data_IF_053426136573
#
_entry.id   IF_053426136573
#
_cell.length_a   1.000
_cell.length_b   1.000
_cell.length_c   1.000
_cell.angle_alpha   90.00
_cell.angle_beta   90.00
_cell.angle_gamma   90.00
#
_symmetry.space_group_name_H-M   'P 1'
#
loop_
_entity.id
_entity.type
_entity.pdbx_description
1 polymer ?
#
# COMPACT_ATOMS: atom_id res chain seq x y z
N UNK A 1 16.91 20.41 -2.06
CA UNK A 1 15.81 19.84 -2.65
C UNK A 1 16.95 19.51 -4.44
N UNK A 2 17.49 18.30 -4.10
CA UNK A 2 17.88 18.60 -5.92
C UNK A 2 16.88 17.63 -6.89
N UNK A 3 16.32 18.55 -7.17
CA UNK A 3 15.17 18.48 -8.11
C UNK A 3 16.36 18.28 -9.87
N UNK A 4 16.83 16.67 -10.24
CA UNK A 4 17.21 16.84 -11.88
C UNK A 4 15.82 16.60 -12.36
N UNK A 5 16.22 17.56 -13.73
CA UNK A 5 15.59 17.61 -14.00
C UNK A 5 15.62 17.34 -15.72
N UNK A 6 15.10 16.26 -16.53
CA UNK A 6 15.94 16.15 -17.92
C UNK A 6 15.20 16.29 -18.62
N UNK A 7 15.70 17.96 -19.09
CA UNK A 7 15.11 18.50 -19.93
C UNK A 7 14.96 18.34 -21.50
N UNK A 8 14.74 17.18 -21.91
CA UNK A 8 14.25 17.03 -23.64
C UNK A 8 13.23 17.41 -24.36
N UNK A 9 12.57 18.76 -24.61
CA UNK A 9 12.03 19.24 -25.63
C UNK A 9 11.75 20.73 -24.59
N UNK A 10 12.08 22.18 -25.53
CA UNK A 10 11.34 23.38 -25.63
C UNK A 10 10.15 22.86 -26.24
N UNK A 11 8.97 22.46 -25.78
CA UNK A 11 7.38 22.66 -25.98
C UNK A 11 6.64 23.42 -25.30
N UNK A 12 6.06 24.06 -25.14
CA UNK A 12 4.33 24.62 -24.13
C UNK A 12 4.23 23.21 -23.17
N UNK A 13 4.43 23.46 -22.21
CA UNK A 13 4.52 22.06 -21.13
C UNK A 13 2.72 21.33 -21.19
N UNK A 14 2.43 21.29 -22.46
CA UNK A 14 1.12 20.82 -22.20
C UNK A 14 0.69 19.22 -20.91
N UNK A 15 2.02 18.26 -21.46
CA UNK A 15 1.44 16.84 -20.59
C UNK A 15 2.82 16.94 -19.77
N UNK A 16 2.62 16.57 -18.31
CA UNK A 16 3.56 16.58 -17.72
C UNK A 16 3.48 15.27 -16.79
N UNK A 17 4.62 14.59 -16.47
CA UNK A 17 4.39 13.04 -15.78
C UNK A 17 5.34 13.17 -14.63
N UNK A 18 4.92 13.45 -13.48
CA UNK A 18 5.43 12.79 -11.50
C UNK A 18 5.82 11.48 -11.56
N UNK A 19 6.69 11.35 -11.73
CA UNK A 19 7.61 9.90 -11.66
C UNK A 19 7.53 9.89 -9.97
N UNK A 20 7.16 8.94 -9.16
CA UNK A 20 7.52 8.68 -7.65
C UNK A 20 8.48 7.35 -7.50
N UNK A 21 9.63 7.66 -7.28
CA UNK A 21 10.52 6.16 -7.63
C UNK A 21 9.60 5.10 -6.29
N UNK A 22 10.82 4.04 -6.48
CA UNK A 22 10.62 2.42 -5.32
C UNK A 22 10.76 3.12 -3.56
N UNK A 23 11.48 3.54 -3.44
CA UNK A 23 11.82 4.58 -2.28
C UNK A 23 12.97 2.94 -1.71
N UNK A 24 13.20 2.98 -1.01
CA UNK A 24 14.14 1.72 -0.66
C UNK A 24 13.93 0.51 0.13
N UNK A 25 12.85 0.37 -0.36
CA UNK A 25 11.83 -1.04 -0.26
C UNK A 25 12.34 -2.26 -1.54
N UNK A 26 12.50 -3.66 -0.78
CA UNK A 26 13.81 -4.29 -1.85
C UNK A 26 15.05 -4.11 -1.98
N UNK A 27 15.58 -2.86 -2.02
CA UNK A 27 16.70 -2.96 -2.02
C UNK A 27 17.65 -3.69 -1.18
N UNK A 28 17.06 -3.57 -0.21
CA UNK A 28 17.97 -4.49 1.09
C UNK A 28 18.03 -5.84 0.66
N UNK A 29 17.42 -6.45 0.05
CA UNK A 29 17.94 -8.17 -0.42
C UNK A 29 18.68 -8.09 -1.76
N UNK A 30 19.42 -7.26 -1.75
CA UNK A 30 20.28 -7.42 -2.85
C UNK A 30 22.22 -7.24 -2.51
N UNK A 31 21.76 -6.19 -1.22
CA UNK A 31 23.06 -6.01 -0.20
C UNK A 31 23.50 -7.26 0.82
N UNK A 32 22.50 -8.39 0.77
CA UNK A 32 23.28 -9.39 1.39
C UNK A 32 23.85 -10.84 0.78
N UNK A 33 23.76 -10.40 -0.62
CA UNK A 33 23.90 -11.72 -1.02
C UNK A 33 25.34 -11.16 -2.07
N UNK A 34 26.14 -10.26 -1.77
CA UNK A 34 27.38 -10.15 -1.82
C UNK A 34 28.49 -10.30 -0.98
N UNK A 35 27.86 -11.22 0.08
CA UNK A 35 29.56 -11.75 0.94
C UNK A 35 29.70 -13.31 0.50
N UNK A 36 30.82 -13.25 -0.28
CA UNK A 36 31.56 -14.48 -0.67
C UNK A 36 31.77 -15.00 -2.69
N UNK A 37 31.67 -14.03 -3.39
CA UNK A 37 32.49 -14.71 -4.32
C UNK A 37 33.86 -14.90 -4.86
N UNK A 38 35.02 -15.60 -4.88
CA UNK A 38 36.15 -15.37 -5.76
C UNK A 38 36.11 -15.34 -6.91
N UNK A 39 36.91 -14.63 -8.01
CA UNK A 39 36.62 -14.13 -8.92
C UNK A 39 37.11 -15.44 -10.26
N UNK A 40 35.86 -15.80 -10.71
CA UNK A 40 35.93 -16.62 -12.41
C UNK A 40 35.50 -15.61 -13.68
N UNK A 41 36.83 -15.06 -14.03
CA UNK A 41 36.80 -14.76 -15.73
C UNK A 41 35.87 -15.78 -16.39
N UNK A 42 34.88 -15.42 -16.76
CA UNK A 42 34.25 -15.92 -18.12
C UNK A 42 32.71 -15.38 -18.55
N UNK A 43 33.32 -14.27 -19.86
CA UNK A 43 32.32 -14.28 -20.65
C UNK A 43 30.66 -14.19 -19.94
N UNK A 44 29.65 -13.46 -20.26
CA UNK A 44 28.77 -13.38 -20.69
C UNK A 44 28.24 -11.76 -20.71
N UNK A 45 28.18 -11.04 -22.04
CA UNK A 45 28.06 -9.83 -22.13
C UNK A 45 26.72 -9.62 -23.27
N UNK A 46 25.44 -9.86 -21.96
CA UNK A 46 24.04 -9.53 -22.55
C UNK A 46 23.04 -9.25 -20.59
N UNK A 47 23.14 -8.63 -20.33
CA UNK A 47 22.50 -7.83 -18.99
C UNK A 47 22.79 -7.16 -18.44
N UNK A 48 23.25 -5.90 -18.89
CA UNK A 48 23.61 -4.86 -18.33
C UNK A 48 22.21 -3.89 -17.83
N UNK A 49 22.01 -3.82 -16.15
CA UNK A 49 21.17 -3.42 -16.07
C UNK A 49 20.99 -2.14 -16.57
N UNK A 50 19.83 -1.34 -17.14
CA UNK A 50 19.28 -0.76 -17.93
C UNK A 50 19.19 0.91 -17.00
N UNK A 51 19.71 1.29 -16.79
CA UNK A 51 19.89 2.69 -15.95
C UNK A 51 18.49 2.74 -15.68
N UNK A 52 18.22 3.72 -14.78
CA UNK A 52 17.16 4.17 -14.06
C UNK A 52 16.50 5.40 -14.71
N UNK A 53 17.44 6.06 -15.34
CA UNK A 53 17.43 7.15 -16.14
C UNK A 53 16.92 6.88 -17.63
N UNK A 54 17.99 5.76 -18.44
CA UNK A 54 17.18 5.13 -19.43
C UNK A 54 15.76 4.93 -19.84
N UNK A 55 15.22 4.09 -18.77
CA UNK A 55 14.31 3.96 -18.44
C UNK A 55 13.01 4.85 -18.67
N UNK A 56 13.37 6.37 -17.39
CA UNK A 56 12.71 7.23 -18.02
C UNK A 56 12.85 7.82 -18.71
N UNK A 57 14.17 8.13 -19.38
CA UNK A 57 14.08 8.67 -20.69
C UNK A 57 12.81 7.46 -22.08
N UNK A 58 12.89 6.76 -22.02
CA UNK A 58 12.18 5.85 -22.98
C UNK A 58 10.70 6.06 -22.23
N UNK A 59 10.31 6.12 -20.91
CA UNK A 59 8.93 6.68 -20.99
C UNK A 59 8.32 8.27 -21.50
N UNK A 60 9.51 9.19 -21.22
CA UNK A 60 9.30 10.29 -22.11
C UNK A 60 9.06 10.29 -23.04
N UNK A 61 9.66 9.64 -24.22
CA UNK A 61 9.65 9.48 -25.89
C UNK A 61 8.35 9.01 -26.00
N UNK A 62 7.95 7.59 -25.10
CA UNK A 62 6.69 7.12 -25.42
C UNK A 62 5.37 7.97 -25.32
N UNK A 63 5.53 8.71 -23.75
CA UNK A 63 4.62 9.82 -23.47
C UNK A 63 4.44 10.50 -24.26
N UNK A 64 5.46 11.25 -24.50
CA UNK A 64 5.83 12.73 -25.56
C UNK A 64 5.32 13.33 -24.36
N UNK A 65 5.86 13.06 -23.01
CA UNK A 65 5.69 14.13 -21.88
C UNK A 65 7.06 14.55 -20.72
N UNK A 66 7.16 15.57 -20.53
CA UNK A 66 7.69 16.30 -19.33
C UNK A 66 7.66 15.16 -18.12
N UNK A 67 8.96 14.25 -18.04
CA UNK A 67 8.96 13.55 -16.58
C UNK A 67 9.59 14.43 -15.69
N UNK A 68 9.13 14.83 -14.17
CA UNK A 68 9.14 15.03 -13.11
C UNK A 68 9.89 14.31 -12.34
N UNK A 69 10.82 13.94 -11.62
CA UNK A 69 10.84 12.99 -11.02
C UNK A 69 11.16 13.54 -9.17
N UNK A 70 10.22 12.99 -8.38
CA UNK A 70 10.39 13.83 -7.17
C UNK A 70 11.03 12.59 -6.16
N UNK A 71 12.18 13.12 -5.01
CA UNK A 71 13.04 12.25 -5.08
C UNK A 71 12.81 12.62 -3.14
N UNK A 72 11.49 11.92 -3.12
CA UNK A 72 11.30 12.14 -1.49
C UNK A 72 12.11 11.32 -0.53
N UNK A 73 12.37 12.23 0.56
CA UNK A 73 13.49 11.79 1.46
C UNK A 73 12.55 10.49 2.38
N UNK A 74 13.44 9.09 2.34
CA UNK A 74 12.98 7.89 3.22
C UNK A 74 14.09 6.49 3.65
N UNK A 75 14.27 6.40 4.74
CA UNK A 75 15.56 6.01 4.85
C UNK A 75 16.61 5.79 5.13
N UNK A 76 18.00 5.70 5.14
CA UNK A 76 19.38 5.85 5.09
C UNK A 76 19.45 6.91 4.28
N UNK A 77 20.22 8.36 4.48
CA UNK A 77 20.22 9.32 3.82
C UNK A 77 22.25 8.66 3.22
N UNK A 78 22.01 8.58 1.93
CA UNK A 78 23.67 8.20 1.34
C UNK A 78 24.42 9.34 2.18
N UNK A 79 25.22 8.93 2.26
CA UNK A 79 26.04 9.71 3.50
C UNK A 79 26.92 10.51 2.32
N UNK A 80 26.68 12.19 2.62
CA UNK A 80 27.85 12.96 1.60
C UNK A 80 29.35 12.41 2.30
N UNK A 81 30.22 11.94 1.77
CA UNK A 81 31.91 11.68 1.63
C UNK A 81 32.68 12.50 3.03
N UNK A 82 31.61 13.66 3.20
CA UNK A 82 32.62 14.81 4.11
C UNK A 82 32.13 14.99 5.72
N UNK A 83 30.60 13.98 5.82
CA UNK A 83 30.32 14.01 6.97
C UNK A 83 30.88 13.20 7.91
N UNK A 84 31.73 13.21 8.67
CA UNK A 84 31.92 12.83 9.74
C UNK A 84 31.18 11.75 10.64
N UNK A 85 30.70 10.93 10.77
CA UNK A 85 29.88 9.52 11.04
C UNK A 85 29.62 9.98 12.66
N UNK A 86 28.41 10.73 12.83
CA UNK A 86 28.00 10.83 14.48
C UNK A 86 26.29 11.07 14.03
N UNK A 87 25.58 11.66 12.71
CA UNK A 87 24.03 11.39 12.87
C UNK A 87 23.91 11.33 10.97
N UNK A 88 23.75 9.83 10.98
CA UNK A 88 23.01 9.08 10.27
C UNK A 88 21.28 9.52 10.27
N UNK A 89 21.29 10.53 9.84
CA UNK A 89 19.47 10.60 10.52
C UNK A 89 18.57 9.80 9.14
N UNK A 90 17.75 8.55 9.72
CA UNK A 90 17.07 8.32 8.99
C UNK A 90 15.90 8.04 8.59
N UNK A 91 15.32 9.07 7.44
CA UNK A 91 14.28 9.38 7.33
C UNK A 91 13.03 8.74 7.47
N UNK A 92 11.68 8.84 8.33
CA UNK A 92 11.30 8.06 8.34
C UNK A 92 9.43 9.05 7.94
N UNK A 93 8.43 7.86 7.84
CA UNK A 93 6.86 8.90 8.01
C UNK A 93 6.73 9.53 8.56
N UNK A 94 6.17 11.02 8.66
CA UNK A 94 5.99 11.51 7.90
C UNK A 94 6.23 12.49 6.09
N UNK A 95 8.12 12.35 6.70
CA UNK A 95 8.94 13.04 5.92
C UNK A 95 8.57 12.84 4.26
N UNK A 96 8.24 11.59 3.82
CA UNK A 96 8.22 11.53 2.04
C UNK A 96 6.58 12.10 1.67
N UNK A 97 5.95 11.86 2.51
CA UNK A 97 4.37 12.93 2.18
C UNK A 97 4.53 14.07 2.13
N UNK A 98 5.37 14.82 3.01
CA UNK A 98 5.66 16.42 2.95
C UNK A 98 6.58 16.73 1.59
N UNK A 99 7.49 15.65 1.39
CA UNK A 99 8.67 16.08 0.16
C UNK A 99 7.56 15.35 -1.13
N UNK A 100 7.00 14.80 -1.33
CA UNK A 100 5.68 14.53 -2.59
C UNK A 100 5.21 15.56 -2.01
N UNK A 101 4.86 16.28 -1.67
CA UNK A 101 3.34 17.06 -1.63
C UNK A 101 4.19 18.23 -1.73
N UNK A 102 5.34 19.00 -1.66
CA UNK A 102 6.07 20.21 -1.73
C UNK A 102 6.55 19.68 -3.55
N UNK A 103 6.57 18.91 -3.78
CA UNK A 103 7.63 18.35 -5.29
C UNK A 103 6.18 18.48 -6.38
N UNK A 104 4.90 17.89 -5.73
CA UNK A 104 3.67 18.11 -6.13
C UNK A 104 3.18 19.75 -6.89
N UNK A 105 3.07 20.30 -5.61
CA UNK A 105 2.88 22.08 -5.65
C UNK A 105 3.62 22.69 -6.49
N UNK A 106 5.25 22.38 -6.33
CA UNK A 106 6.37 23.05 -7.38
C UNK A 106 5.78 22.90 -8.82
N UNK A 107 5.57 21.69 -9.17
CA UNK A 107 5.25 21.20 -10.91
C UNK A 107 3.84 22.03 -11.09
N UNK A 108 2.88 22.04 -10.21
CA UNK A 108 1.67 22.88 -10.68
C UNK A 108 1.77 24.33 -10.67
N UNK A 109 2.70 24.81 -10.05
CA UNK A 109 2.95 26.51 -9.76
C UNK A 109 4.05 26.77 -10.87
N UNK A 110 4.66 25.61 -10.97
CA UNK A 110 6.10 26.37 -12.03
C UNK A 110 5.66 25.70 -14.04
N UNK A 111 5.20 24.89 -13.97
CA UNK A 111 5.13 23.94 -14.77
C UNK A 111 4.00 24.47 -15.65
N UNK A 112 2.89 24.66 -14.81
CA UNK A 112 1.80 24.89 -15.10
C UNK A 112 0.69 23.99 -16.12
N UNK A 113 0.76 22.16 -15.69
CA UNK A 113 0.84 21.58 -16.83
C UNK A 113 -0.83 21.32 -17.37
N UNK A 114 -1.41 21.06 -18.67
CA UNK A 114 -2.50 21.49 -19.13
C UNK A 114 -3.08 20.19 -18.47
N UNK A 115 -2.68 18.38 -18.65
CA UNK A 115 -2.35 17.61 -18.24
C UNK A 115 -1.48 16.92 -17.56
N UNK A 116 -2.20 16.45 -16.73
CA UNK A 116 -1.05 16.08 -15.39
C UNK A 116 -1.12 14.35 -14.99
N UNK A 117 -0.31 13.39 -15.07
CA UNK A 117 -0.24 12.27 -14.91
C UNK A 117 0.90 11.88 -13.43
N UNK A 118 0.61 10.67 -12.82
CA UNK A 118 1.33 10.57 -11.84
C UNK A 118 1.95 8.61 -12.34
N UNK A 119 2.92 8.43 -11.96
CA UNK A 119 3.82 6.88 -12.34
C UNK A 119 4.23 6.67 -10.82
N UNK A 120 3.71 5.93 -10.31
CA UNK A 120 4.51 5.70 -8.73
C UNK A 120 4.50 4.00 -8.93
N UNK A 121 5.88 3.58 -8.24
CA UNK A 121 6.03 2.31 -7.93
C UNK A 121 6.48 2.10 -6.41
N UNK A 122 6.14 0.82 -5.75
CA UNK A 122 5.99 0.63 -4.31
C UNK A 122 5.67 1.51 -3.22
N UNK A 123 6.66 2.36 -2.32
CA UNK A 123 6.29 3.71 -1.96
C UNK A 123 6.17 5.29 -2.75
N UNK A 124 6.72 5.20 -3.60
CA UNK A 124 5.98 5.92 -4.57
C UNK A 124 4.45 5.39 -5.28
N UNK A 125 4.23 4.09 -5.00
CA UNK A 125 2.88 3.77 -5.69
C UNK A 125 1.73 4.04 -4.94
N UNK A 126 1.97 3.91 -3.63
CA UNK A 126 1.56 4.39 -2.08
C UNK A 126 1.53 5.95 -2.05
N UNK A 127 1.91 6.86 -2.45
CA UNK A 127 1.91 8.15 -2.44
C UNK A 127 1.29 8.72 -4.13
N UNK A 128 1.47 7.99 -5.07
CA UNK A 128 0.79 8.33 -5.94
C UNK A 128 -1.60 8.08 -5.93
N UNK A 129 -1.43 6.99 -5.12
CA UNK A 129 -2.68 6.84 -4.66
C UNK A 129 -2.76 7.49 -3.94
N UNK A 130 -2.36 8.20 -2.34
CA UNK A 130 -2.02 9.13 -1.83
C UNK A 130 -3.12 10.60 -2.56
N UNK A 131 -1.94 10.96 -3.66
CA UNK A 131 -2.07 11.86 -4.22
C UNK A 131 -3.57 12.19 -5.04
N UNK A 132 -4.04 10.64 -5.46
CA UNK A 132 -5.07 10.66 -6.27
C UNK A 132 -6.17 10.54 -5.19
N UNK A 133 -6.14 10.71 -4.15
CA UNK A 133 -7.30 10.84 -3.74
C UNK A 133 -7.24 12.14 -3.00
N UNK A 134 -6.21 12.52 -3.07
CA UNK A 134 -6.32 13.69 -1.96
C UNK A 134 -6.56 15.13 -2.90
N UNK A 135 -5.94 15.16 -3.99
CA UNK A 135 -5.47 15.92 -5.14
C UNK A 135 -5.48 15.57 -6.46
N UNK A 136 -7.05 15.18 -6.26
CA UNK A 136 -8.23 14.26 -7.62
C UNK A 136 -8.08 15.47 -8.65
N UNK A 137 -8.79 16.60 -8.39
CA UNK A 137 -8.69 17.61 -9.04
C UNK A 137 -7.88 18.23 -10.33
N UNK A 138 -6.38 17.83 -9.75
CA UNK A 138 -5.00 18.36 -10.88
C UNK A 138 -4.72 17.04 -11.49
N UNK A 139 -5.27 16.02 -10.96
CA UNK A 139 -4.56 14.64 -11.68
C UNK A 139 -5.67 14.06 -12.47
N UNK A 140 -5.17 14.06 -13.70
CA UNK A 140 -5.73 13.42 -14.74
C UNK A 140 -5.96 11.70 -14.63
N UNK A 141 -4.64 11.02 -14.60
CA UNK A 141 -3.89 9.83 -14.53
C UNK A 141 -3.71 9.10 -13.67
N UNK A 142 -3.19 8.27 -12.99
CA UNK A 142 -2.58 7.69 -12.09
C UNK A 142 -1.97 5.92 -12.53
N UNK A 143 -0.77 5.78 -12.47
CA UNK A 143 -0.28 4.67 -12.41
C UNK A 143 0.86 3.80 -11.23
N UNK A 144 -0.05 3.27 -10.76
CA UNK A 144 0.83 2.90 -9.70
C UNK A 144 1.43 1.39 -9.56
N UNK A 145 2.64 0.96 -9.70
CA UNK A 145 3.35 -0.28 -9.95
C UNK A 145 3.14 -0.94 -8.45
N UNK A 146 3.00 -2.16 -8.26
CA UNK A 146 3.24 -2.68 -6.76
C UNK A 146 2.64 -1.91 -5.61
N UNK A 147 1.75 -0.75 -5.73
CA UNK A 147 1.89 -0.04 -4.77
C UNK A 147 1.36 -1.00 -3.26
N UNK A 148 2.04 -0.73 -2.01
CA UNK A 148 2.03 -0.47 -0.83
C UNK A 148 0.94 0.58 -0.21
N UNK A 149 -0.33 -0.10 0.26
CA UNK A 149 -1.82 0.52 -0.50
C UNK A 149 -2.18 0.31 1.56
N UNK A 150 -1.62 -0.54 2.20
CA UNK A 150 -2.30 -1.19 3.80
C UNK A 150 -0.87 -1.67 4.41
N UNK A 151 -0.35 -0.73 5.58
CA UNK A 151 0.42 -1.09 6.29
C UNK A 151 -0.11 -1.95 7.34
N UNK A 152 -1.42 -1.29 8.10
CA UNK A 152 -2.17 -2.15 9.03
C UNK A 152 -2.36 -3.56 8.97
N UNK A 153 -2.65 -4.19 7.90
CA UNK A 153 -3.02 -5.35 7.31
C UNK A 153 -1.96 -6.19 7.32
N UNK A 154 -0.76 -5.88 7.38
CA UNK A 154 0.69 -7.16 7.29
C UNK A 154 0.22 -8.01 8.22
N UNK A 155 -0.07 -7.90 9.49
CA UNK A 155 -0.61 -8.88 10.49
C UNK A 155 -1.19 -10.00 10.44
N UNK A 156 -2.39 -9.96 9.38
CA UNK A 156 -3.10 -10.79 9.03
C UNK A 156 -2.86 -12.02 8.16
N UNK A 157 -1.48 -11.82 7.96
CA UNK A 157 -0.88 -12.74 6.60
C UNK A 157 0.34 -13.39 7.90
N UNK A 158 0.65 -13.18 9.37
CA UNK A 158 1.40 -13.84 10.13
C UNK A 158 0.05 -15.06 10.78
N UNK A 159 0.65 -16.23 11.34
CA UNK A 159 0.26 -17.10 12.06
C UNK A 159 0.32 -16.30 13.62
N UNK A 160 -0.77 -16.54 14.25
CA UNK A 160 -1.21 -15.97 15.62
C UNK A 160 -0.76 -16.48 16.72
N UNK A 161 0.69 -16.46 17.53
CA UNK A 161 1.22 -17.61 18.56
C UNK A 161 -0.27 -17.73 19.43
N UNK A 162 -0.57 -18.78 20.28
CA UNK A 162 -1.56 -19.19 20.77
C UNK A 162 -1.30 -18.40 22.67
N UNK A 163 -1.93 -17.76 22.88
CA UNK A 163 -1.67 -17.33 24.26
C UNK A 163 -1.46 -18.47 25.41
N UNK A 164 0.29 -18.54 25.95
CA UNK A 164 0.72 -19.48 26.36
C UNK A 164 -0.43 -19.88 27.74
N UNK A 165 -0.29 -21.56 27.55
CA UNK A 165 -1.32 -21.62 28.51
C UNK A 165 -0.81 -21.49 30.42
N UNK A 166 -1.97 -21.35 30.89
CA UNK A 166 -1.78 -21.27 32.22
C UNK A 166 -0.92 -22.52 32.62
N UNK A 167 0.09 -22.00 33.93
CA UNK A 167 0.97 -22.86 34.32
C UNK A 167 -0.41 -24.04 35.27
N UNK A 168 -1.45 -23.77 34.85
CA UNK A 168 -2.40 -25.13 35.34
C UNK A 168 -2.95 -25.86 34.24
N UNK A 169 -2.34 -27.10 33.71
CA UNK A 169 -2.96 -27.43 32.34
C UNK A 169 -4.06 -27.82 32.22
N UNK A 170 -5.02 -27.32 32.23
CA UNK A 170 -6.12 -27.45 31.88
C UNK A 170 -6.35 -26.56 30.07
N UNK A 171 -6.02 -27.79 28.86
CA UNK A 171 -6.64 -27.17 27.74
C UNK A 171 -7.94 -26.99 27.83
N UNK A 172 -8.42 -25.76 27.27
CA UNK A 172 -9.95 -25.16 27.31
C UNK A 172 -9.84 -25.98 25.20
N UNK A 173 -10.48 -27.12 25.22
CA UNK A 173 -10.63 -27.75 24.06
C UNK A 173 -12.35 -26.77 23.08
N UNK A 174 -12.02 -25.86 22.90
CA UNK A 174 -12.64 -24.85 22.37
C UNK A 174 -11.77 -24.82 20.79
N UNK A 175 -12.81 -25.80 20.28
CA UNK A 175 -12.79 -26.14 18.42
C UNK A 175 -13.13 -24.75 17.82
N UNK A 176 -12.91 -24.04 18.21
CA UNK A 176 -13.75 -22.39 17.66
C UNK A 176 -12.89 -21.36 17.32
N UNK A 177 -11.38 -21.50 17.48
CA UNK A 177 -10.33 -20.36 17.06
C UNK A 177 -9.98 -20.26 15.01
N UNK A 178 -10.83 -20.12 14.55
CA UNK A 178 -11.19 -19.43 13.13
C UNK A 178 -9.27 -19.33 12.97
N UNK A 179 -9.55 -20.19 11.66
CA UNK A 179 -8.81 -19.80 9.88
C UNK A 179 -7.77 -19.46 10.56
N UNK A 180 -6.33 -19.62 11.17
CA UNK A 180 -5.46 -19.61 9.97
C UNK A 180 -5.18 -20.24 8.50
N UNK A 181 -3.97 -19.56 8.09
CA UNK A 181 -3.34 -21.09 6.83
C UNK A 181 -3.53 -22.30 7.11
N UNK A 182 -4.70 -22.94 6.86
CA UNK A 182 -4.43 -24.41 7.05
C UNK A 182 -3.75 -25.24 5.48
N UNK A 183 -2.56 -24.81 5.83
CA UNK A 183 -1.82 -25.67 4.78
C UNK A 183 -0.33 -25.59 5.08
N UNK A 184 0.66 -26.40 5.04
CA UNK A 184 2.20 -26.03 5.23
C UNK A 184 2.86 -24.90 4.08
N UNK A 185 2.24 -24.04 3.60
CA UNK A 185 2.85 -23.50 3.10
C UNK A 185 3.78 -22.54 2.91
N UNK A 186 4.59 -22.02 2.72
CA UNK A 186 5.34 -20.36 2.66
C UNK A 186 4.99 -19.57 2.17
N UNK A 187 5.18 -18.02 3.24
CA UNK A 187 4.86 -17.19 3.47
C UNK A 187 4.69 -16.21 2.15
N UNK A 188 4.32 -15.63 1.93
CA UNK A 188 4.79 -14.40 0.36
C UNK A 188 5.77 -14.17 0.59
N UNK A 189 6.62 -13.76 -0.29
CA UNK A 189 8.12 -13.58 -0.71
C UNK A 189 7.74 -12.30 -0.30
N UNK A 190 6.75 -11.17 -0.41
CA UNK A 190 7.42 -9.56 -0.18
C UNK A 190 6.90 -9.40 1.38
N UNK A 191 6.18 -10.31 2.30
CA UNK A 191 5.21 -10.03 3.36
C UNK A 191 6.70 -9.96 4.53
N UNK A 192 7.89 -10.91 4.59
CA UNK A 192 9.00 -10.42 5.42
C UNK A 192 10.09 -8.94 5.16
N UNK A 193 9.94 -8.28 3.88
CA UNK A 193 10.56 -7.29 3.46
C UNK A 193 9.65 -6.46 4.30
N UNK A 194 8.38 -6.42 3.80
CA UNK A 194 7.29 -5.01 4.62
C UNK A 194 7.10 -5.37 5.97
N UNK A 195 7.16 -6.39 6.34
CA UNK A 195 7.15 -6.27 8.16
C UNK A 195 8.51 -5.22 8.34
N UNK A 196 9.55 -5.89 8.24
CA UNK A 196 11.16 -5.56 8.38
C UNK A 196 11.14 -3.58 8.10
N UNK A 197 10.10 -3.09 6.85
CA UNK A 197 10.33 -1.93 6.33
C UNK A 197 9.40 -1.14 7.39
N UNK A 198 7.65 -1.60 7.79
CA UNK A 198 6.96 -1.01 8.51
C UNK A 198 7.94 -0.42 9.85
N UNK A 199 8.51 -1.51 10.21
CA UNK A 199 9.30 -1.27 11.54
C UNK A 199 10.59 -0.05 11.17
N UNK A 200 10.94 0.02 9.83
CA UNK A 200 12.31 0.75 9.77
C UNK A 200 11.26 2.31 9.37
N UNK A 201 10.55 2.56 8.48
CA UNK A 201 10.26 3.38 8.41
C UNK A 201 8.87 4.43 8.73
N UNK A 202 8.99 3.47 10.29
CA UNK A 202 8.08 4.73 10.65
C UNK A 202 8.24 4.27 12.77
N UNK A 203 8.04 5.81 13.25
CA UNK A 203 8.71 6.01 14.86
C UNK A 203 7.65 5.68 15.40
N UNK A 204 6.46 5.24 15.06
CA UNK A 204 5.72 5.22 16.09
C UNK A 204 4.45 4.11 15.45
N UNK A 205 3.92 3.33 16.14
CA UNK A 205 2.73 2.37 15.29
C UNK A 205 1.54 2.93 15.05
N UNK A 206 1.30 4.31 15.51
CA UNK A 206 0.04 5.53 15.34
C UNK A 206 0.25 5.53 13.72
N UNK A 207 1.78 6.04 13.10
CA UNK A 207 2.61 6.78 11.89
C UNK A 207 1.66 5.89 11.07
N UNK A 208 1.84 4.48 10.80
CA UNK A 208 1.55 3.66 9.58
C UNK A 208 -0.05 3.50 10.06
N UNK A 209 -0.86 3.91 10.70
CA UNK A 209 -2.54 3.99 10.38
C UNK A 209 -2.70 5.33 10.10
N UNK A 210 -1.84 6.20 9.59
CA UNK A 210 -2.11 7.43 8.91
C UNK A 210 -2.49 7.20 7.61
N UNK A 211 -3.44 7.97 7.27
CA UNK A 211 -4.44 7.51 5.65
C UNK A 211 -3.31 7.81 4.56
N UNK A 212 -2.57 8.60 4.79
CA UNK A 212 -1.67 9.55 3.71
C UNK A 212 -0.32 8.89 3.71
N UNK A 213 -0.30 7.48 4.65
CA UNK A 213 0.97 6.56 4.35
C UNK A 213 0.34 5.34 3.52
N UNK A 214 -0.84 4.83 4.48
CA UNK A 214 -1.58 3.61 4.10
C UNK A 214 -3.17 4.13 3.04
N UNK A 215 -3.01 4.27 1.93
CA UNK A 215 -4.28 5.19 0.98
C UNK A 215 -5.48 4.55 1.88
N UNK A 216 -5.50 2.97 1.67
CA UNK A 216 -6.89 2.62 1.23
C UNK A 216 -7.33 2.69 3.05
N UNK A 217 -6.89 3.60 3.96
CA UNK A 217 -7.43 4.03 5.41
C UNK A 217 -8.40 5.14 4.64
N UNK A 218 -8.02 5.74 3.55
CA UNK A 218 -9.36 7.10 3.52
C UNK A 218 -10.62 6.54 2.51
N UNK A 219 -10.26 5.16 2.39
CA UNK A 219 -11.64 4.39 1.98
C UNK A 219 -12.21 3.41 3.00
N UNK A 220 -11.31 2.77 3.66
CA UNK A 220 -12.13 2.19 4.62
C UNK A 220 -11.23 1.97 6.11
N UNK A 221 -11.92 1.77 7.21
CA UNK A 221 -11.43 2.08 8.62
C UNK A 221 -10.62 0.49 8.77
N UNK A 222 -9.26 0.81 9.65
CA UNK A 222 -8.66 -0.58 9.95
C UNK A 222 -8.68 -1.77 10.21
N UNK A 223 -10.02 -1.78 11.27
CA UNK A 223 -10.61 -2.65 12.06
C UNK A 223 -9.97 -3.04 12.90
N UNK A 224 -9.13 -2.61 13.76
CA UNK A 224 -8.31 -2.76 14.35
C UNK A 224 -7.74 -1.00 15.47
N UNK A 225 -7.30 -1.69 16.72
CA UNK A 225 -6.86 -0.32 17.38
C UNK A 225 -5.86 -0.17 17.21
N UNK A 226 -4.83 0.84 17.17
CA UNK A 226 -3.15 0.90 16.97
C UNK A 226 -2.46 0.28 17.91
N UNK A 227 -1.59 -0.35 17.97
CA UNK A 227 -1.04 -1.12 18.74
C UNK A 227 0.15 -0.18 19.83
N UNK A 228 -0.25 -0.59 20.98
CA UNK A 228 0.96 0.28 21.69
C UNK A 228 2.42 0.54 20.93
N UNK A 229 3.06 -0.64 20.79
CA UNK A 229 4.54 -1.02 20.54
C UNK A 229 4.08 -1.59 19.39
N UNK A 230 5.73 -1.36 18.42
CA UNK A 230 5.59 -2.04 17.18
C UNK A 230 5.62 -3.79 17.55
N UNK A 231 4.41 -4.58 16.55
CA UNK A 231 4.57 -5.85 16.70
C UNK A 231 5.74 -6.85 16.58
N UNK A 232 6.09 -8.14 17.32
CA UNK A 232 7.27 -8.39 16.95
C UNK A 232 6.55 -9.90 16.46
N UNK A 233 8.26 -10.35 15.57
CA UNK A 233 7.87 -11.62 14.01
C UNK A 233 8.48 -11.88 14.85
N UNK A 234 8.35 -13.95 15.00
CA UNK A 234 9.45 -14.90 14.45
C UNK A 234 9.13 -15.37 13.05
N UNK A 235 10.72 -14.75 12.64
CA UNK A 235 10.96 -15.18 11.12
C UNK A 235 12.33 -15.78 11.13
N UNK A 236 12.61 -16.18 9.66
CA UNK A 236 13.63 -17.21 9.22
C UNK A 236 13.43 -18.48 9.04
N UNK A 237 14.54 -19.43 8.81
CA UNK A 237 13.97 -21.02 8.28
C UNK A 237 13.28 -21.94 9.33
N UNK A 238 13.12 -21.37 10.61
CA UNK A 238 12.40 -22.26 11.86
C UNK A 238 11.08 -21.41 11.49
N UNK A 239 10.86 -20.73 11.00
CA UNK A 239 9.04 -19.99 10.72
C UNK A 239 9.30 -19.14 9.70
N UNK A 240 8.22 -20.49 8.51
CA UNK A 240 8.42 -20.46 7.26
C UNK A 240 7.02 -19.43 6.65
N UNK A 241 6.10 -19.37 8.06
CA UNK A 241 5.58 -18.04 7.52
C UNK A 241 5.72 -17.33 9.12
N UNK A 242 6.14 -15.66 9.38
CA UNK A 242 6.38 -15.79 10.15
C UNK A 242 5.01 -15.73 11.49
N UNK A 243 5.25 -15.76 12.61
CA UNK A 243 4.69 -15.88 13.60
C UNK A 243 4.39 -14.56 14.62
N UNK A 244 3.44 -14.22 14.67
CA UNK A 244 3.49 -12.67 14.99
C UNK A 244 3.22 -13.44 17.14
N UNK A 245 4.36 -13.05 17.65
CA UNK A 245 4.60 -13.25 19.16
C UNK A 245 3.59 -12.63 20.08
N UNK A 246 3.22 -13.72 20.76
CA UNK A 246 2.22 -13.30 21.91
C UNK A 246 2.81 -12.45 22.76
N UNK A 247 2.32 -11.08 23.24
CA UNK A 247 3.23 -10.29 24.23
C UNK A 247 2.91 -11.46 26.09
N UNK A 248 4.02 -11.13 26.49
CA UNK A 248 4.35 -11.42 27.92
C UNK A 248 3.61 -10.15 29.24
N UNK A 249 2.52 -10.56 28.82
CA UNK A 249 1.55 -9.70 29.91
C UNK A 249 2.49 -8.45 30.60
N UNK A 250 2.54 -7.22 30.23
CA UNK A 250 2.88 -6.07 30.88
C UNK A 250 2.06 -5.49 31.99
N UNK A 251 2.55 -5.79 33.29
CA UNK A 251 1.24 -5.01 34.18
C UNK A 251 -0.25 -5.41 34.33
N UNK A 252 -1.10 -5.95 34.91
CA UNK A 252 -2.72 -5.90 35.20
C UNK A 252 -3.31 -4.62 34.66
N UNK A 253 -2.53 -3.42 34.84
CA UNK A 253 -3.08 -2.00 34.88
C UNK A 253 -3.05 -1.64 33.61
N UNK A 254 -2.43 -2.23 32.68
CA UNK A 254 -2.36 -1.76 30.85
C UNK A 254 -3.18 -2.51 30.34
N UNK A 255 -3.43 -3.66 30.52
CA UNK A 255 -4.63 -4.78 29.95
C UNK A 255 -5.91 -4.22 30.85
N UNK A 256 -6.06 -4.11 31.62
CA UNK A 256 -7.64 -3.14 32.21
C UNK A 256 -7.69 -1.38 31.42
N UNK A 257 -7.32 -0.67 31.29
CA UNK A 257 -7.44 0.24 30.74
C UNK A 257 -7.37 0.20 29.13
N UNK A 258 -6.88 -0.95 28.67
CA UNK A 258 -6.98 -1.25 27.35
C UNK A 258 -8.87 -1.99 26.98
N UNK A 259 -9.10 -2.49 28.31
CA UNK A 259 -10.74 -3.54 28.41
C UNK A 259 -11.45 -2.28 28.84
N UNK A 260 -11.32 -1.15 29.32
CA UNK A 260 -12.01 0.09 29.97
C UNK A 260 -12.32 0.56 28.94
N UNK A 261 -11.45 1.02 27.96
CA UNK A 261 -11.92 2.14 26.08
C UNK A 261 -12.20 1.09 25.57
N UNK A 262 -12.12 -0.11 25.41
CA UNK A 262 -13.54 -0.94 24.35
C UNK A 262 -14.48 -1.12 24.73
N UNK A 263 -14.72 -1.34 26.25
CA UNK A 263 -16.13 -1.35 26.65
C UNK A 263 -16.67 -0.09 26.39
N UNK A 264 -16.53 1.54 26.72
CA UNK A 264 -16.76 2.18 27.08
C UNK A 264 -17.28 2.92 25.39
N UNK A 265 -16.22 2.43 24.74
CA UNK A 265 -16.91 2.89 23.04
C UNK A 265 -17.64 1.68 22.53
N UNK A 266 -18.10 0.51 23.32
CA UNK A 266 -18.96 -0.16 22.72
C UNK A 266 -20.48 0.02 23.27
N UNK A 267 -20.85 0.76 24.20
CA UNK A 267 -22.09 1.16 25.08
C UNK A 267 -22.69 1.88 24.73
N UNK A 268 -22.50 2.75 23.58
CA UNK A 268 -23.32 4.03 23.07
C UNK A 268 -24.32 3.55 22.55
N UNK A 269 -24.76 2.71 21.67
CA UNK A 269 -25.46 1.28 20.82
C UNK A 269 -26.17 0.19 21.64
N UNK A 270 -26.00 0.30 22.90
CA UNK A 270 -26.78 -0.88 23.59
C UNK A 270 -27.21 -0.69 25.15
N UNK A 271 -27.72 -0.29 25.60
CA UNK A 271 -28.75 -0.18 26.57
C UNK A 271 -29.31 -1.69 27.26
N UNK A 272 -28.73 -2.69 27.74
CA UNK A 272 -29.43 -3.48 28.17
C UNK A 272 -28.37 -4.07 29.66
N UNK A 273 -28.98 -3.51 30.83
CA UNK A 273 -28.08 -4.29 32.32
C UNK A 273 -27.99 -5.47 32.12
N UNK A 274 -27.53 -5.71 32.50
CA UNK A 274 -26.88 -7.45 33.24
C UNK A 274 -25.83 -7.41 33.84
N UNK A 275 -25.69 -7.36 35.54
CA UNK A 275 -24.83 -7.98 35.90
C UNK A 275 -24.22 -9.04 35.97
N UNK A 276 -22.96 -9.51 35.77
CA UNK A 276 -22.38 -10.65 35.66
C UNK A 276 -20.87 -10.85 36.30
N UNK A 277 -21.10 -11.57 37.30
CA UNK A 277 -20.06 -12.05 37.85
C UNK A 277 -18.68 -11.68 37.28
N UNK A 278 -17.61 -11.71 37.90
CA UNK A 278 -16.17 -11.96 37.39
C UNK A 278 -15.61 -12.99 36.72
N UNK A 279 -14.99 -13.15 35.56
CA UNK A 279 -13.79 -13.61 34.77
C UNK A 279 -13.35 -13.29 34.14
N UNK A 280 -12.44 -12.48 34.32
CA UNK A 280 -10.92 -11.89 33.43
C UNK A 280 -10.42 -12.89 32.92
N UNK A 281 -10.90 -13.43 31.87
CA UNK A 281 -10.43 -13.93 30.58
C UNK A 281 -9.82 -12.57 30.05
N UNK A 282 -8.70 -12.75 29.48
CA UNK A 282 -7.68 -12.18 28.94
C UNK A 282 -7.79 -12.26 27.39
N UNK A 283 -8.35 -11.29 27.02
CA UNK A 283 -9.06 -11.59 25.02
C UNK A 283 -8.40 -10.82 24.78
N UNK A 284 -7.75 -11.22 23.88
CA UNK A 284 -6.72 -10.46 22.41
C UNK A 284 -7.58 -9.10 21.82
N UNK A 285 -7.53 -8.42 21.55
CA UNK A 285 -8.14 -7.02 21.64
C UNK A 285 -8.99 -7.31 20.37
N UNK A 286 -10.20 -6.94 20.40
CA UNK A 286 -11.62 -7.04 19.62
C UNK A 286 -11.52 -6.61 18.06
N UNK A 287 -10.99 -7.70 17.17
CA UNK A 287 -11.05 -7.26 15.66
C UNK A 287 -12.41 -6.46 15.34
N UNK A 288 -12.59 -5.65 15.21
CA UNK A 288 -13.41 -5.02 14.43
C UNK A 288 -14.19 -5.27 12.88
N UNK A 289 -15.03 -4.95 12.83
CA UNK A 289 -15.55 -4.78 11.11
C UNK A 289 -14.75 -3.44 10.40
N UNK A 290 -13.77 -4.12 9.26
CA UNK A 290 -13.25 -2.98 8.18
C UNK A 290 -14.82 -2.52 8.20
N UNK A 291 -14.96 -0.98 8.14
CA UNK A 291 -16.05 -0.12 7.66
C UNK A 291 -15.47 0.57 6.55
N UNK A 292 -16.34 0.56 5.29
CA UNK A 292 -16.42 1.23 4.10
C UNK A 292 -16.34 3.03 4.37
N UNK A 293 -15.38 3.69 4.06
CA UNK A 293 -15.58 5.36 4.01
C UNK A 293 -16.14 5.48 2.89
N UNK A 294 -17.02 6.77 2.74
CA UNK A 294 -17.17 7.34 1.48
C UNK A 294 -16.22 8.14 1.08
N UNK A 295 -16.02 8.26 -0.27
CA UNK A 295 -15.29 9.44 -0.90
C UNK A 295 -16.16 9.76 -2.05
N UNK A 296 -15.94 11.66 -1.81
CA UNK A 296 -15.31 12.08 -1.24
C UNK A 296 -15.46 12.31 0.44
N UNK A 297 -15.00 13.12 1.45
CA UNK A 297 -16.02 12.74 3.12
C UNK A 297 -16.40 13.95 2.83
N UNK A 298 -17.84 13.68 3.54
CA UNK A 298 -19.06 14.68 3.12
C UNK A 298 -18.44 16.05 3.90
N UNK A 299 -18.75 17.27 4.05
CA UNK A 299 -18.54 17.96 4.75
C UNK A 299 -17.26 19.05 4.18
N UNK A 300 -16.65 18.35 3.26
CA UNK A 300 -15.69 19.07 2.63
C UNK A 300 -15.61 19.55 1.46
N UNK A 301 -15.89 21.00 1.43
CA UNK A 301 -16.34 21.98 0.43
C UNK A 301 -15.00 22.70 -0.35
N UNK A 302 -14.69 21.51 -1.29
CA UNK A 302 -13.06 21.74 -2.27
C UNK A 302 -13.35 23.35 -2.87
N UNK A 303 -13.36 24.06 -2.19
CA UNK A 303 -13.52 25.60 -2.78
C UNK A 303 -14.88 26.26 -3.71
N UNK A 304 -16.11 25.30 -3.50
CA UNK A 304 -16.79 25.94 -4.30
C UNK A 304 -17.87 26.47 -3.53
N UNK A 305 -16.75 27.13 -2.58
CA UNK A 305 -17.89 28.26 -2.07
C UNK A 305 -18.68 29.70 -2.91
N UNK A 306 -19.51 29.01 -3.80
CA UNK A 306 -20.61 30.04 -4.29
C UNK A 306 -21.85 30.17 -3.20
N UNK A 307 -22.95 31.00 -3.06
CA UNK A 307 -23.83 31.09 -1.88
C UNK A 307 -25.08 30.03 -2.00
N UNK A 308 -24.48 28.50 -1.59
CA UNK A 308 -25.29 27.84 -1.88
C UNK A 308 -26.03 27.68 0.37
N UNK A 309 -26.15 28.50 1.00
CA UNK A 309 -26.66 28.30 2.17
C UNK A 309 -28.00 29.05 2.04
N UNK A 310 -28.80 29.70 1.09
CA UNK A 310 -29.66 30.21 0.89
C UNK A 310 -30.80 30.00 0.19
N UNK A 311 -30.88 28.68 -0.59
CA UNK A 311 -32.35 27.93 -0.93
C UNK A 311 -32.61 27.31 -0.19
N UNK A 312 -33.71 27.15 0.49
CA UNK A 312 -34.47 25.51 1.01
C UNK A 312 -34.50 24.72 -0.26
N UNK A 313 -34.84 24.95 -1.64
CA UNK A 313 -34.95 24.22 -2.32
C UNK A 313 -33.82 23.75 -3.27
N UNK A 314 -32.76 23.89 -2.98
CA UNK A 314 -31.57 23.58 -3.63
C UNK A 314 -30.74 22.96 -2.87
N UNK A 315 -31.09 21.69 -2.64
CA UNK A 315 -30.11 20.73 -2.09
C UNK A 315 -29.00 20.69 -1.78
N UNK A 316 -27.68 20.78 -0.92
CA UNK A 316 -26.55 20.58 -1.05
C UNK A 316 -26.58 20.61 -2.62
N UNK A 317 -25.78 21.08 -3.59
CA UNK A 317 -24.76 20.76 -4.66
C UNK A 317 -23.50 20.10 -4.37
N UNK A 318 -23.81 18.69 -4.18
CA UNK A 318 -23.00 17.72 -3.70
C UNK A 318 -21.60 18.31 -5.28
N UNK A 319 -20.27 18.62 -4.53
CA UNK A 319 -19.34 18.78 -4.96
C UNK A 319 -19.39 17.09 -6.51
N UNK A 320 -19.18 16.94 -7.53
CA UNK A 320 -18.77 15.71 -8.34
C UNK A 320 -17.56 16.20 -8.39
N UNK A 321 -16.97 15.56 -7.23
CA UNK A 321 -15.59 15.55 -7.13
C UNK A 321 -15.41 13.99 -7.91
N UNK A 322 -14.79 14.01 -9.26
CA UNK A 322 -14.49 12.27 -10.11
C UNK A 322 -12.97 12.03 -9.59
N UNK A 323 -12.67 11.12 -9.52
CA UNK A 323 -11.14 10.30 -9.03
C UNK A 323 -10.56 10.25 -10.66
N UNK A 324 -9.33 10.41 -10.84
CA UNK A 324 -8.66 10.43 -11.97
C UNK A 324 -8.84 8.86 -12.49
N UNK A 325 -7.99 8.28 -13.26
CA UNK A 325 -7.74 7.52 -14.20
C UNK A 325 -7.25 6.74 -13.22
N UNK A 326 -7.61 5.61 -12.43
CA UNK A 326 -5.74 5.56 -11.83
C UNK A 326 -6.31 3.65 -12.25
N UNK A 327 -4.83 3.45 -12.33
CA UNK A 327 -4.27 1.53 -13.30
C UNK A 327 -3.49 1.21 -12.04
N UNK A 328 -3.54 -0.14 -11.02
CA UNK A 328 -2.57 -0.61 -10.21
C UNK A 328 -2.19 -1.68 -11.14
N UNK A 329 -0.89 -1.58 -10.93
CA UNK A 329 -0.20 -2.87 -11.90
C UNK A 329 0.65 -3.55 -10.69
N UNK A 330 0.15 -4.72 -11.13
CA UNK A 330 0.96 -6.27 -10.08
C UNK A 330 1.61 -7.10 -11.19
N UNK A 331 2.59 -7.54 -10.20
CA UNK A 331 3.43 -8.61 -10.80
C UNK A 331 2.38 -9.78 -11.37
N UNK A 332 2.42 -10.12 -12.39
CA UNK A 332 1.85 -11.81 -13.10
C UNK A 332 2.71 -12.94 -12.30
N UNK A 333 2.39 -13.85 -11.53
CA UNK A 333 3.12 -14.79 -10.82
C UNK A 333 3.48 -15.58 -12.42
N UNK A 334 4.85 -15.45 -12.42
CA UNK A 334 5.34 -16.96 -13.35
C UNK A 334 4.51 -18.10 -13.83
N UNK A 335 3.61 -18.50 -14.54
CA UNK A 335 2.77 -19.24 -14.35
C UNK A 335 4.54 -20.52 -15.47
N UNK A 336 5.21 -21.73 -14.42
CA UNK A 336 5.89 -22.30 -15.04
C UNK A 336 5.31 -23.20 -16.39
N UNK A 337 6.53 -23.05 -16.74
CA UNK A 337 5.89 -24.24 -18.59
C UNK A 337 5.47 -25.39 -18.03
N UNK A 338 4.49 -25.99 -17.67
CA UNK A 338 4.35 -27.12 -17.56
C UNK A 338 2.97 -27.37 -18.21
N UNK A 339 2.35 -26.43 -19.11
CA UNK A 339 1.07 -26.33 -20.15
C UNK A 339 1.41 -26.37 -21.50
N UNK A 340 2.04 -27.12 -22.48
CA UNK A 340 2.17 -27.16 -23.57
C UNK A 340 1.64 -28.68 -23.53
N UNK A 341 0.38 -28.27 -24.07
CA UNK A 341 -0.78 -29.69 -23.82
C UNK A 341 -2.34 -29.27 -24.51
N UNK A 342 -2.33 -28.58 -25.95
CA UNK A 342 -3.82 -28.46 -26.85
C UNK A 342 -4.64 -28.51 -25.98
N UNK A 343 -5.59 -27.18 -26.70
CA UNK A 343 -6.90 -26.99 -26.77
C UNK A 343 -8.14 -27.93 -26.74
N UNK A 344 -9.24 -27.78 -25.66
CA UNK A 344 -10.38 -27.98 -26.09
C UNK A 344 -11.31 -29.25 -25.22
N UNK A 345 -12.35 -29.06 -24.61
CA UNK A 345 -13.13 -29.20 -24.43
C UNK A 345 -13.13 -30.63 -23.17
N UNK A 346 -13.99 -30.47 -21.96
CA UNK A 346 -15.03 -30.97 -21.35
C UNK A 346 -15.22 -30.26 -19.93
N UNK A 347 -16.21 -30.23 -19.53
CA UNK A 347 -16.94 -29.92 -18.23
C UNK A 347 -16.14 -31.50 -17.50
N UNK A 348 -15.83 -31.27 -16.54
CA UNK A 348 -16.41 -32.28 -14.87
C UNK A 348 -15.05 -32.22 -13.99
N UNK A 349 -15.53 -31.92 -12.97
CA UNK A 349 -15.24 -32.01 -11.37
C UNK A 349 -13.91 -33.18 -11.54
N UNK A 350 -13.06 -32.47 -10.51
CA UNK A 350 -11.91 -33.67 -10.09
C UNK A 350 -10.64 -33.06 -9.66
N UNK A 351 -10.51 -33.19 -8.21
CA UNK A 351 -9.48 -33.02 -7.25
C UNK A 351 -8.45 -33.20 -8.03
N UNK A 352 -7.04 -32.42 -8.00
CA UNK A 352 -5.71 -32.81 -8.32
C UNK A 352 -4.73 -31.25 -7.97
N UNK A 353 -4.14 -31.61 -6.80
CA UNK A 353 -3.59 -30.72 -5.78
C UNK A 353 -3.01 -30.12 -6.15
N UNK A 354 -3.21 -28.90 -6.66
CA UNK A 354 -2.74 -27.22 -7.08
C UNK A 354 -1.75 -27.22 -6.01
N UNK A 355 -0.37 -27.21 -5.91
CA UNK A 355 0.68 -26.64 -4.90
C UNK A 355 -0.16 -25.07 -5.03
N UNK A 356 -0.87 -24.75 -4.00
CA UNK A 356 -1.34 -23.22 -3.86
C UNK A 356 -0.07 -22.32 -3.43
N UNK A 357 0.65 -21.86 -4.91
CA UNK A 357 1.54 -20.89 -4.86
C UNK A 357 0.67 -19.19 -3.91
N UNK A 358 1.64 -19.29 -2.84
CA UNK A 358 0.85 -17.87 -2.04
C UNK A 358 0.75 -16.72 -2.67
N UNK A 359 -0.38 -15.87 -3.45
CA UNK A 359 0.03 -14.71 -3.44
C UNK A 359 0.52 -13.75 -2.93
N UNK A 360 1.30 -12.91 -3.52
CA UNK A 360 1.67 -11.58 -2.98
C UNK A 360 1.14 -10.83 -2.05
N UNK A 361 1.66 -10.35 -0.84
CA UNK A 361 1.12 -9.63 -0.18
C UNK A 361 0.69 -8.00 -0.82
N UNK A 362 1.27 -7.36 -2.14
CA UNK A 362 0.74 -6.60 -3.14
C UNK A 362 -0.03 -6.63 -3.80
N UNK A 363 -0.33 -7.82 -4.25
CA UNK A 363 -0.92 -7.90 -5.43
C UNK A 363 -2.45 -8.40 -4.42
N UNK A 364 -2.16 -8.76 -3.49
CA UNK A 364 -3.82 -8.87 -2.47
C UNK A 364 -4.24 -7.33 -1.67
N UNK A 365 -3.38 -6.27 -1.68
CA UNK A 365 -3.47 -5.40 -1.45
C UNK A 365 -3.84 -4.41 -2.80
N UNK A 366 -3.33 -4.79 -3.51
CA UNK A 366 -3.96 -3.86 -5.03
C UNK A 366 -5.38 -4.25 -5.86
N UNK A 367 -5.74 -4.92 -4.79
CA UNK A 367 -6.85 -6.03 -5.16
C UNK A 367 -7.97 -5.64 -4.21
N UNK A 368 -7.63 -4.93 -3.21
CA UNK A 368 -8.19 -4.72 -2.28
C UNK A 368 -8.37 -3.02 -2.45
N UNK A 369 -7.35 -2.75 -2.79
CA UNK A 369 -7.30 -1.21 -2.82
C UNK A 369 -8.39 -0.53 -4.30
N UNK A 370 -8.76 -1.37 -4.99
CA UNK A 370 -9.27 -1.17 -6.15
C UNK A 370 -10.41 -1.23 -6.28
N UNK A 371 -11.41 -2.38 -5.30
CA UNK A 371 -12.27 -3.12 -4.79
C UNK A 371 -12.67 -2.21 -4.01
N UNK A 372 -12.29 -1.24 -3.03
CA UNK A 372 -12.25 -0.37 -2.17
C UNK A 372 -12.50 0.93 -2.80
N UNK A 373 -12.26 1.41 -3.49
CA UNK A 373 -12.23 2.88 -4.58
C UNK A 373 -13.13 2.69 -5.70
N UNK A 374 -13.50 1.29 -6.15
CA UNK A 374 -14.74 1.33 -6.84
C UNK A 374 -16.10 1.74 -6.13
N UNK A 375 -15.87 1.03 -5.00
CA UNK A 375 -16.65 0.91 -3.82
C UNK A 375 -17.41 2.50 -3.27
N UNK A 376 -15.99 2.93 -2.98
CA UNK A 376 -16.11 4.14 -1.84
C UNK A 376 -16.19 5.43 -2.52
N UNK A 377 -15.55 5.86 -4.17
CA UNK A 377 -15.62 6.85 -4.80
C UNK A 377 -16.81 6.95 -5.44
N UNK A 378 -17.08 6.23 -6.41
CA UNK A 378 -18.82 5.60 -7.37
C UNK A 378 -20.18 5.32 -7.02
N UNK A 379 -20.14 5.44 -5.37
CA UNK A 379 -21.33 4.83 -5.28
C UNK A 379 -22.57 5.80 -5.95
N UNK A 380 -23.61 5.49 -6.21
CA UNK A 380 -24.49 5.74 -6.89
C UNK A 380 -24.37 5.64 -8.46
N UNK A 381 -23.16 5.26 -8.88
CA UNK A 381 -23.22 5.13 -9.90
C UNK A 381 -23.12 3.95 -10.85
N UNK A 382 -23.08 3.34 -12.21
CA UNK A 382 -23.09 2.24 -12.71
C UNK A 382 -22.21 1.54 -12.60
N UNK A 383 -21.99 0.65 -12.43
CA UNK A 383 -21.20 -0.80 -12.38
C UNK A 383 -19.74 -0.34 -13.10
N UNK A 384 -20.63 -0.54 -14.14
CA UNK A 384 -19.18 -0.05 -15.58
C UNK A 384 -18.52 1.43 -15.54
N UNK A 385 -19.45 2.24 -15.06
CA UNK A 385 -18.87 3.06 -14.90
C UNK A 385 -16.92 3.69 -13.62
N UNK A 386 -17.34 2.70 -12.69
CA UNK A 386 -16.17 2.29 -11.75
C UNK A 386 -15.16 1.45 -12.18
N UNK A 387 -15.78 0.09 -12.73
CA UNK A 387 -14.93 -0.48 -13.63
C UNK A 387 -13.41 -0.19 -14.73
N UNK A 388 -14.02 1.08 -15.29
CA UNK A 388 -13.25 1.47 -16.33
C UNK A 388 -12.45 2.63 -15.89
N UNK A 389 -13.19 3.51 -15.09
CA UNK A 389 -11.80 4.58 -13.89
C UNK A 389 -11.32 3.86 -13.11
N UNK A 390 -11.23 2.51 -12.63
CA UNK A 390 -10.27 2.02 -11.65
C UNK A 390 -9.83 0.67 -11.95
N UNK A 391 -8.73 0.34 -13.02
CA UNK A 391 -8.81 -0.69 -12.97
C UNK A 391 -7.23 -1.56 -12.31
N UNK A 392 -7.10 -3.05 -12.55
CA UNK A 392 -5.67 -3.68 -11.93
C UNK A 392 -5.29 -4.67 -13.32
N UNK A 393 -3.93 -4.22 -13.33
CA UNK A 393 -2.85 -4.75 -14.82
C UNK A 393 -2.24 -5.74 -14.13
N UNK A 394 -2.35 -6.96 -14.69
CA UNK A 394 -0.98 -7.77 -14.61
C UNK A 394 0.65 -7.63 -15.63
N UNK A 395 1.29 -7.64 -14.81
CA UNK A 395 2.16 -7.66 -16.27
C UNK A 395 3.23 -8.82 -16.02
N UNK A 396 4.16 -9.42 -17.31
CA UNK A 396 5.03 -10.97 -17.06
C UNK A 396 6.24 -9.66 -17.18
N UNK A 397 6.37 -8.69 -17.71
CA UNK A 397 7.33 -8.17 -18.28
C UNK A 397 7.16 -6.41 -18.35
N UNK A 398 8.34 -5.72 -18.26
CA UNK A 398 8.72 -4.18 -18.65
C UNK A 398 7.29 -3.14 -18.08
N UNK A 399 7.03 -3.51 -17.05
CA UNK A 399 5.80 -2.60 -16.12
C UNK A 399 5.44 -1.38 -16.28
N UNK A 400 6.61 -0.51 -16.51
CA UNK A 400 6.74 0.86 -16.38
C UNK A 400 6.59 1.12 -18.22
N UNK A 401 6.97 0.17 -18.96
CA UNK A 401 6.54 0.94 -20.73
C UNK A 401 5.33 0.35 -20.66
N UNK A 402 4.46 -0.92 -19.97
CA UNK A 402 3.17 -1.01 -19.98
C UNK A 402 2.09 0.22 -19.23
N UNK A 403 2.76 0.66 -17.91
CA UNK A 403 2.39 1.71 -17.62
C UNK A 403 2.41 3.38 -18.04
N UNK A 404 2.96 3.61 -18.80
CA UNK A 404 3.63 4.74 -19.62
C UNK A 404 2.74 4.86 -20.66
N UNK A 405 2.15 3.42 -21.50
CA UNK A 405 1.59 3.75 -22.56
C UNK A 405 0.55 3.51 -22.20
N UNK A 406 -0.32 3.67 -21.15
CA UNK A 406 -1.81 3.98 -20.57
C UNK A 406 -1.59 5.38 -20.10
N UNK A 407 -0.96 5.62 -19.23
CA UNK A 407 -0.62 6.88 -18.89
C UNK A 407 -0.78 8.01 -20.12
N UNK A 408 0.21 7.96 -20.98
CA UNK A 408 -0.34 8.54 -22.81
C UNK A 408 -1.64 8.55 -23.33
N UNK A 409 -2.26 7.56 -23.17
CA UNK A 409 -3.93 6.92 -23.40
C UNK A 409 -4.71 7.68 -22.81
N UNK A 410 -4.25 8.03 -21.40
CA UNK A 410 -5.31 8.82 -20.41
C UNK A 410 -4.98 10.10 -20.41
N UNK A 411 -3.97 10.63 -20.84
CA UNK A 411 -3.47 11.96 -20.79
C UNK A 411 -3.88 12.83 -22.35
N UNK A 412 -4.31 12.38 -22.91
CA UNK A 412 -4.08 12.10 -24.90
C UNK A 412 -5.76 12.86 -24.67
N UNK A 413 -6.61 12.90 -24.25
CA UNK A 413 -7.79 13.39 -24.42
C UNK A 413 -7.83 14.93 -23.63
#
# INVERSE_FOLDING_TARGET
MDTIIYDLANGPNERVIINLPAGPIFNLLHSESSGHALPQAANDSENKPTTEVERLSQIASITSSTIVTVNYRLGISPATPNELTLNQNQYKFPTPIHDTLAGFDWVLQTLQPHSLGILGTHIGGSLALMLSLTEARSIEAVAAIDPICDWTSLDEHCIQQPPSSDANGNVPSSSSSRKGPRGGGTAPHDLVPLLKARKEYFSTPERYFDAFASPLLFLRSPGKNVPRFFPEYLTGPEYPIPVLKARESVSTEDDLIDYFWDVYIGEEDSMSESESTGSETKRSPPRRRKALSRWPPFGLDYGNSGPAWQSPSHGVRRLEMELPWVRIFTQAVPESEDQIGNSEVRQNQGSSTKRNKTSSVLLQQAHDMVDVMRRSCFWGREKGYSERRVTLTRYSQDERELAGLWLREKTSD
#
